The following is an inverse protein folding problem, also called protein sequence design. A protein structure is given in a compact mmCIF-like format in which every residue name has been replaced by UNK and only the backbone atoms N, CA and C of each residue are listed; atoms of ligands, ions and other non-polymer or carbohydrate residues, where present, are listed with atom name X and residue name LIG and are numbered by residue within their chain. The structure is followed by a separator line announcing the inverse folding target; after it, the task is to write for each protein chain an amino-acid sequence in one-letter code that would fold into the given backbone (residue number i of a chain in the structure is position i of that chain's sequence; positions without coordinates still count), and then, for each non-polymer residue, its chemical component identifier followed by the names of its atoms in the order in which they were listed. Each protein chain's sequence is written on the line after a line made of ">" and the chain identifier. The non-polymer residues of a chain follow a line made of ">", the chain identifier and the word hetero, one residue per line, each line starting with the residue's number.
data_IF_079592963981
#
_entry.id   IF_079592963981
#
_cell.length_a   1.000
_cell.length_b   1.000
_cell.length_c   1.000
_cell.angle_alpha   90.00
_cell.angle_beta   90.00
_cell.angle_gamma   90.00
#
_symmetry.space_group_name_H-M   'P 1'
#
loop_
_entity.id
_entity.type
_entity.pdbx_description
1 polymer ?
#
# COMPACT_ATOMS: atom_id res chain seq x y z
N UNK A 1 13.94 15.27 -1.99
CA UNK A 1 13.67 16.62 -2.65
C UNK A 1 14.33 17.42 -1.60
N UNK A 2 14.25 17.90 -0.34
CA UNK A 2 14.42 18.88 0.32
C UNK A 2 16.15 19.23 0.40
N UNK A 3 16.42 18.25 0.40
CA UNK A 3 18.00 17.99 0.53
C UNK A 3 18.67 18.02 -1.15
N UNK A 4 17.85 17.73 -1.90
CA UNK A 4 18.30 17.89 -3.60
C UNK A 4 18.45 19.18 -3.96
N UNK A 5 17.42 19.58 -3.87
CA UNK A 5 16.97 21.27 -3.58
C UNK A 5 17.99 21.98 -3.36
N UNK A 6 18.61 21.60 -2.11
CA UNK A 6 19.54 22.45 -1.61
C UNK A 6 21.28 22.23 -2.03
N UNK A 7 21.25 21.32 -3.09
CA UNK A 7 22.21 20.82 -4.37
C UNK A 7 23.57 19.59 -3.12
N UNK A 8 22.54 18.99 -2.11
CA UNK A 8 22.94 17.48 -1.33
C UNK A 8 22.77 16.00 -1.86
N UNK A 9 22.08 16.44 -3.26
CA UNK A 9 21.34 14.95 -3.77
C UNK A 9 20.31 14.86 -3.17
N UNK A 10 19.40 13.38 -3.12
CA UNK A 10 18.62 12.80 -2.53
C UNK A 10 18.83 11.46 -1.78
N UNK A 11 19.55 11.10 -0.59
CA UNK A 11 19.52 10.24 -0.62
C UNK A 11 18.60 9.23 0.41
N UNK A 12 17.67 9.83 -0.02
CA UNK A 12 16.23 8.52 0.38
C UNK A 12 15.41 8.17 -1.21
N UNK A 13 15.99 7.96 -1.62
CA UNK A 13 16.01 7.51 -3.12
C UNK A 13 15.50 5.70 -2.98
N UNK A 14 14.96 5.36 -1.62
CA UNK A 14 15.02 3.63 -1.43
C UNK A 14 13.62 3.24 -1.99
N UNK A 15 13.33 1.91 -1.87
CA UNK A 15 12.39 1.53 -1.73
C UNK A 15 11.79 0.81 -0.37
N UNK A 16 10.15 0.53 -0.67
CA UNK A 16 9.51 0.48 0.42
C UNK A 16 9.12 -1.21 0.77
N UNK A 17 9.48 -1.86 1.61
CA UNK A 17 8.99 -2.67 2.58
C UNK A 17 8.33 -3.17 3.15
N UNK A 18 7.57 -3.83 3.54
CA UNK A 18 7.19 -4.53 4.52
C UNK A 18 7.73 -5.84 5.23
N UNK A 19 7.65 -5.84 6.67
CA UNK A 19 8.35 -6.65 7.50
C UNK A 19 6.92 -6.95 9.20
N UNK A 20 7.28 -8.35 9.00
CA UNK A 20 6.34 -9.02 10.62
C UNK A 20 6.70 -7.70 11.84
N UNK A 21 7.90 -7.48 11.98
CA UNK A 21 8.83 -7.19 12.95
C UNK A 21 8.64 -8.28 14.02
N UNK A 22 8.44 -9.23 13.51
CA UNK A 22 7.86 -10.48 15.29
C UNK A 22 9.75 -10.94 15.60
N UNK A 23 9.14 -10.92 16.98
CA UNK A 23 10.06 -11.29 17.56
C UNK A 23 10.32 -12.86 18.09
N UNK A 24 9.66 -13.61 18.00
CA UNK A 24 9.32 -14.88 18.52
C UNK A 24 9.70 -15.95 17.71
N UNK A 25 9.84 -15.85 16.23
CA UNK A 25 10.59 -16.56 15.34
C UNK A 25 8.87 -16.98 14.16
N UNK A 26 8.30 -16.38 15.13
CA UNK A 26 6.81 -17.35 14.38
C UNK A 26 6.28 -15.66 13.59
N UNK A 27 6.68 -15.70 12.52
CA UNK A 27 5.75 -14.17 11.81
C UNK A 27 4.48 -15.12 11.36
N UNK A 28 3.05 -14.19 11.49
CA UNK A 28 1.80 -14.38 11.15
C UNK A 28 1.31 -12.97 10.25
N UNK A 29 1.16 -13.57 9.26
CA UNK A 29 0.57 -12.13 8.24
C UNK A 29 -0.73 -11.86 8.33
N UNK A 30 -1.56 -12.59 9.41
CA UNK A 30 -2.94 -12.48 9.05
C UNK A 30 -3.28 -12.65 10.26
N UNK A 31 -4.51 -11.52 10.43
CA UNK A 31 -4.68 -10.66 11.93
C UNK A 31 -5.70 -11.64 12.47
N UNK A 32 -6.24 -12.66 12.03
CA UNK A 32 -6.96 -14.43 12.91
C UNK A 32 -5.90 -15.06 13.02
N UNK A 33 -5.06 -15.09 13.31
CA UNK A 33 -3.75 -16.15 13.46
C UNK A 33 -2.53 -15.11 14.11
N UNK A 34 -2.64 -13.88 14.76
CA UNK A 34 -1.83 -12.97 15.44
C UNK A 34 -1.45 -13.46 16.73
N UNK A 35 0.25 -14.02 16.71
CA UNK A 35 0.70 -14.50 17.97
C UNK A 35 1.51 -13.70 18.87
N UNK A 36 0.70 -12.32 18.64
CA UNK A 36 1.85 -11.13 19.25
C UNK A 36 3.05 -10.41 18.84
N UNK A 37 3.60 -9.59 19.04
CA UNK A 37 4.87 -9.23 19.04
C UNK A 37 6.42 -9.84 19.87
N UNK A 38 5.80 -10.81 20.80
CA UNK A 38 6.86 -11.02 21.72
C UNK A 38 6.34 -12.73 22.23
N UNK A 39 7.14 -13.60 22.40
CA UNK A 39 6.86 -14.51 23.60
C UNK A 39 5.88 -14.37 24.64
N UNK A 40 5.65 -13.39 25.13
CA UNK A 40 5.00 -13.11 26.51
C UNK A 40 3.66 -12.45 26.27
N UNK A 41 3.56 -12.08 24.72
CA UNK A 41 1.73 -11.64 24.71
C UNK A 41 1.61 -12.33 23.42
N UNK A 42 1.42 -13.97 23.55
CA UNK A 42 1.13 -14.78 22.47
C UNK A 42 0.24 -15.25 23.04
N UNK A 43 -0.98 -14.83 23.95
CA UNK A 43 -2.16 -15.04 23.71
C UNK A 43 -3.39 -14.03 24.08
N UNK A 44 -4.56 -14.37 23.77
CA UNK A 44 -5.72 -13.56 23.88
C UNK A 44 -5.33 -12.42 25.60
N UNK A 45 -5.39 -13.45 26.58
CA UNK A 45 -5.15 -12.43 27.62
C UNK A 45 -3.93 -12.43 28.20
N UNK A 46 -2.63 -12.57 27.11
CA UNK A 46 -1.65 -11.73 27.87
C UNK A 46 -1.40 -10.60 26.82
N UNK A 47 -2.37 -10.39 25.90
CA UNK A 47 -1.88 -8.82 24.82
C UNK A 47 -2.06 -7.86 25.37
N UNK A 48 -3.27 -7.98 26.48
CA UNK A 48 -3.51 -6.85 27.20
C UNK A 48 -2.22 -6.01 27.97
N UNK A 49 -1.70 -7.06 28.32
CA UNK A 49 -0.15 -6.72 29.26
C UNK A 49 0.74 -5.74 28.58
N UNK A 50 1.13 -5.19 29.28
CA UNK A 50 2.31 -3.63 28.53
C UNK A 50 3.50 -4.95 27.69
N UNK A 51 3.74 -5.26 26.86
CA UNK A 51 5.44 -5.71 26.73
C UNK A 51 6.62 -4.67 26.30
N UNK A 52 6.27 -3.56 26.06
CA UNK A 52 7.37 -2.33 26.75
C UNK A 52 6.19 -1.00 27.68
N UNK A 53 6.69 -0.61 28.79
CA UNK A 53 6.11 0.56 29.73
C UNK A 53 5.39 1.23 28.33
N UNK A 54 3.83 1.16 28.81
CA UNK A 54 2.42 2.35 28.07
C UNK A 54 2.52 1.11 26.82
N UNK A 55 2.71 0.35 26.57
CA UNK A 55 2.43 -0.29 25.34
C UNK A 55 1.94 -1.70 25.35
N UNK A 56 0.53 -1.62 25.32
CA UNK A 56 -0.36 -3.48 25.39
C UNK A 56 0.06 -3.78 23.87
N UNK A 57 0.13 -5.19 24.24
CA UNK A 57 0.38 -6.03 22.96
C UNK A 57 -0.82 -5.86 22.07
N UNK A 58 -2.26 -5.66 22.49
CA UNK A 58 -2.96 -5.25 21.13
C UNK A 58 -2.79 -3.99 20.61
N UNK A 59 -1.87 -2.98 21.15
CA UNK A 59 -1.34 -1.58 20.50
C UNK A 59 -0.30 -2.05 19.64
N UNK A 60 0.19 -3.34 19.17
CA UNK A 60 0.90 -3.84 17.90
C UNK A 60 0.24 -4.47 17.02
N UNK A 61 0.55 -4.25 15.61
CA UNK A 61 0.43 -4.84 14.18
C UNK A 61 0.44 -6.15 14.30
N UNK A 62 -0.54 -7.01 13.44
CA UNK A 62 -0.39 -8.06 13.27
C UNK A 62 0.91 -7.81 11.66
N UNK A 63 1.63 -8.68 10.93
CA UNK A 63 2.81 -8.71 9.80
C UNK A 63 2.49 -8.11 8.94
N UNK A 64 3.30 -7.14 8.28
CA UNK A 64 3.42 -6.77 7.29
C UNK A 64 4.27 -7.94 6.27
N UNK A 65 4.60 -7.80 4.93
CA UNK A 65 5.23 -8.38 4.32
C UNK A 65 5.98 -7.42 2.85
N UNK A 66 7.16 -7.89 2.90
CA UNK A 66 8.40 -7.89 1.81
C UNK A 66 7.82 -8.59 0.60
N UNK A 67 7.46 -7.47 -0.53
CA UNK A 67 6.89 -7.95 -1.98
C UNK A 67 7.93 -7.67 -2.99
N UNK A 68 8.27 -8.48 -4.00
CA UNK A 68 9.30 -8.02 -4.72
C UNK A 68 8.70 -8.66 -6.08
N UNK A 69 9.33 -8.30 -7.07
CA UNK A 69 9.51 -8.23 -8.73
C UNK A 69 10.50 -8.63 -9.31
N UNK A 70 10.72 -10.09 -9.41
CA UNK A 70 11.82 -10.73 -10.00
C UNK A 70 11.56 -11.65 -11.28
N UNK A 71 12.30 -12.18 -11.91
CA UNK A 71 11.98 -12.75 -13.42
C UNK A 71 12.01 -14.41 -12.89
N UNK A 72 12.66 -14.50 -11.53
CA UNK A 72 12.61 -15.81 -11.62
C UNK A 72 12.91 -15.99 -9.85
N UNK A 73 12.47 -17.15 -8.99
CA UNK A 73 12.37 -17.46 -7.64
C UNK A 73 13.72 -17.96 -7.19
N UNK A 74 15.11 -16.60 -7.43
CA UNK A 74 16.27 -17.30 -7.13
C UNK A 74 16.84 -16.34 -6.18
N UNK A 75 17.88 -16.37 -5.58
CA UNK A 75 18.70 -15.27 -4.27
C UNK A 75 18.99 -14.25 -5.32
N UNK A 76 19.70 -14.59 -6.36
CA UNK A 76 20.50 -13.47 -6.85
C UNK A 76 19.37 -12.21 -7.69
N UNK A 77 18.25 -13.30 -8.51
CA UNK A 77 17.17 -12.34 -9.09
C UNK A 77 16.41 -11.68 -8.23
N UNK A 78 16.44 -12.45 -7.14
CA UNK A 78 15.60 -11.43 -5.61
C UNK A 78 16.30 -9.98 -4.97
N UNK A 79 17.57 -10.54 -5.13
CA UNK A 79 18.59 -9.65 -4.78
C UNK A 79 18.63 -8.12 -5.91
N UNK A 80 19.03 -8.66 -7.13
CA UNK A 80 18.57 -7.74 -7.83
C UNK A 80 17.57 -6.80 -8.46
N UNK A 81 16.45 -7.58 -7.83
CA UNK A 81 14.84 -6.72 -7.85
C UNK A 81 15.01 -5.88 -6.78
N UNK A 82 15.56 -6.09 -5.60
CA UNK A 82 15.02 -5.31 -4.60
C UNK A 82 16.38 -4.10 -4.66
N UNK A 83 17.67 -4.33 -5.34
CA UNK A 83 18.69 -3.38 -5.93
C UNK A 83 17.82 -2.29 -6.91
N UNK A 84 16.92 -2.63 -7.76
CA UNK A 84 16.04 -1.69 -8.33
C UNK A 84 15.06 -1.31 -7.88
N UNK A 85 15.06 -1.35 -6.61
CA UNK A 85 13.89 -0.93 -5.54
C UNK A 85 12.76 -1.48 -6.43
N UNK A 86 12.49 -2.57 -7.24
CA UNK A 86 11.03 -2.84 -8.05
C UNK A 86 10.20 -4.15 -6.71
N UNK A 87 10.18 -3.35 -5.95
CA UNK A 87 9.53 -4.01 -4.14
C UNK A 87 8.80 -2.84 -3.65
N UNK A 88 7.09 -4.18 -2.97
CA UNK A 88 5.95 -3.12 -2.12
C UNK A 88 6.15 -3.97 -1.23
N UNK A 89 5.58 -3.04 -0.44
CA UNK A 89 4.94 -3.67 0.67
C UNK A 89 3.59 -3.85 1.12
N UNK A 90 2.72 -5.03 1.85
CA UNK A 90 2.02 -5.18 2.26
C UNK A 90 1.68 -5.14 3.94
N UNK A 91 0.51 -4.73 4.40
CA UNK A 91 0.44 -5.11 5.66
C UNK A 91 -0.39 -6.59 5.91
N UNK A 92 -0.03 -7.12 5.71
CA UNK A 92 -0.19 -9.19 5.85
C UNK A 92 -0.96 -9.33 4.77
N UNK A 93 -1.81 -8.88 4.28
CA UNK A 93 -2.75 -9.82 2.92
C UNK A 93 -1.23 -9.82 1.69
N UNK A 94 -1.65 -10.94 0.76
CA UNK A 94 -0.46 -11.04 -0.73
C UNK A 94 -1.46 -10.14 -1.79
N UNK A 95 -1.80 -8.62 -1.23
CA UNK A 95 -2.18 -8.15 -2.64
C UNK A 95 -1.08 -7.78 -3.49
N UNK A 96 -1.69 -8.51 -4.57
CA UNK A 96 -0.58 -8.11 -6.15
C UNK A 96 -0.70 -7.01 -6.47
N UNK A 97 0.51 -5.74 -6.50
CA UNK A 97 0.44 -4.25 -7.03
C UNK A 97 1.96 -4.46 -8.00
N UNK A 98 1.35 -4.13 -9.43
CA UNK A 98 1.90 -3.46 -10.36
C UNK A 98 1.74 -2.07 -10.33
N UNK A 99 2.96 -1.10 -10.74
CA UNK A 99 2.99 0.19 -10.71
C UNK A 99 3.98 0.61 -11.88
N UNK A 100 3.80 1.34 -12.84
CA UNK A 100 4.44 1.79 -14.20
C UNK A 100 4.28 3.31 -13.99
N UNK A 101 5.39 4.35 -14.46
CA UNK A 101 4.96 5.61 -14.75
C UNK A 101 6.21 5.86 -16.50
N UNK A 102 5.29 6.70 -17.00
CA UNK A 102 5.79 6.96 -17.83
C UNK A 102 4.95 8.03 -18.67
N UNK A 103 5.10 8.14 -20.12
CA UNK A 103 4.59 9.64 -20.19
C UNK A 103 3.31 9.04 -21.56
N UNK A 104 3.25 7.96 -21.92
CA UNK A 104 2.95 7.44 -22.88
C UNK A 104 1.75 6.12 -22.92
N UNK A 105 1.49 5.95 -21.64
CA UNK A 105 0.08 5.36 -21.51
C UNK A 105 -1.20 5.46 -21.34
N UNK A 106 -2.53 5.43 -22.17
CA UNK A 106 -3.58 5.33 -22.18
C UNK A 106 -4.44 4.20 -21.59
N UNK A 107 -5.71 4.43 -21.79
CA UNK A 107 -6.67 3.51 -21.21
C UNK A 107 -6.71 2.01 -21.68
N UNK A 108 -6.18 2.13 -22.83
CA UNK A 108 -6.39 0.93 -23.76
C UNK A 108 -5.22 -0.39 -23.20
N UNK A 109 -3.66 0.64 -22.18
CA UNK A 109 -3.17 -0.25 -21.65
C UNK A 109 -3.61 -0.84 -20.96
N UNK A 110 -4.80 -0.35 -19.62
CA UNK A 110 -5.38 -0.92 -18.96
C UNK A 110 -6.35 -2.16 -18.96
N UNK A 111 -6.22 -2.90 -20.26
CA UNK A 111 -7.21 -3.80 -20.61
C UNK A 111 -5.92 -5.10 -21.00
N UNK A 112 -5.23 -4.87 -20.99
CA UNK A 112 -3.95 -5.53 -22.14
C UNK A 112 -4.13 -6.65 -21.00
N UNK A 113 -3.54 -8.07 -21.35
CA UNK A 113 -3.86 -9.36 -21.02
C UNK A 113 -2.38 -9.10 -20.58
N UNK A 114 -1.42 -8.91 -20.86
CA UNK A 114 0.41 -8.28 -20.64
C UNK A 114 0.58 -7.38 -20.33
N UNK A 115 -0.27 -6.77 -19.21
CA UNK A 115 -0.17 -5.16 -18.66
C UNK A 115 1.61 -4.82 -18.16
N UNK A 116 2.11 -5.97 -17.88
CA UNK A 116 3.57 -5.88 -17.45
C UNK A 116 4.51 -5.38 -18.66
N UNK A 117 4.12 -6.08 -20.06
CA UNK A 117 5.38 -5.81 -20.97
C UNK A 117 4.88 -4.24 -21.36
N UNK A 118 3.64 -3.94 -21.47
CA UNK A 118 3.67 -2.51 -21.67
C UNK A 118 4.22 -1.75 -20.61
N UNK A 119 4.07 -2.32 -19.55
CA UNK A 119 4.94 -1.07 -18.41
C UNK A 119 6.30 -0.99 -18.51
N UNK A 120 6.37 -2.05 -19.14
CA UNK A 120 8.31 -2.10 -18.73
C UNK A 120 8.70 -1.55 -20.60
N UNK A 121 7.67 -1.54 -21.65
CA UNK A 121 7.88 -0.75 -22.62
C UNK A 121 7.92 0.44 -22.46
N UNK A 122 7.00 1.41 -22.08
CA UNK A 122 6.38 2.27 -22.29
C UNK A 122 7.13 3.35 -20.96
N UNK A 123 8.18 2.63 -20.05
CA UNK A 123 7.92 3.06 -18.76
C UNK A 123 9.37 3.04 -17.83
N UNK A 124 9.01 3.14 -16.78
CA UNK A 124 9.64 2.40 -15.75
C UNK A 124 8.64 1.87 -14.62
N UNK A 125 9.21 0.57 -14.31
CA UNK A 125 8.37 0.30 -12.65
C UNK A 125 8.46 1.17 -11.61
N UNK A 126 7.65 0.91 -10.74
CA UNK A 126 8.00 1.37 -9.25
C UNK A 126 9.55 1.23 -8.52
N UNK A 127 10.04 1.97 -7.71
CA UNK A 127 11.32 2.57 -7.96
C UNK A 127 12.30 3.07 -8.55
N UNK A 128 12.11 3.27 -9.77
CA UNK A 128 12.61 3.81 -11.21
C UNK A 128 12.23 5.23 -10.95
N UNK A 129 13.10 5.99 -12.00
CA UNK A 129 13.26 7.59 -12.33
C UNK A 129 12.52 7.78 -13.94
N UNK A 130 11.67 8.74 -13.86
CA UNK A 130 11.34 9.19 -14.84
C UNK A 130 12.10 10.72 -15.32
N UNK A 131 12.61 11.00 -16.40
CA UNK A 131 13.31 11.98 -16.69
C UNK A 131 12.97 13.42 -17.76
N UNK A 132 13.03 14.40 -17.70
CA UNK A 132 12.43 15.15 -18.19
C UNK A 132 11.48 15.02 -18.86
N UNK A 133 10.37 15.53 -18.86
CA UNK A 133 9.23 15.38 -19.30
C UNK A 133 8.96 15.88 -21.15
N UNK A 134 8.81 15.31 -21.74
CA UNK A 134 8.74 15.42 -23.00
C UNK A 134 7.64 16.36 -23.54
N UNK A 135 7.99 17.95 -24.41
CA UNK A 135 7.27 19.06 -24.36
C UNK A 135 6.30 19.35 -22.88
N UNK A 136 7.08 19.09 -21.78
CA UNK A 136 6.29 19.34 -20.88
C UNK A 136 4.78 18.16 -20.73
N UNK A 137 4.93 17.26 -21.25
CA UNK A 137 3.75 16.24 -20.94
C UNK A 137 3.60 15.61 -19.51
N UNK A 138 2.52 15.55 -19.00
CA UNK A 138 2.38 15.38 -17.73
C UNK A 138 2.81 13.39 -17.67
N UNK A 139 3.56 12.88 -16.74
CA UNK A 139 3.60 11.48 -16.25
C UNK A 139 2.03 10.84 -16.18
N UNK A 140 1.95 9.79 -17.13
CA UNK A 140 0.71 8.81 -16.84
C UNK A 140 1.59 7.65 -16.15
N UNK A 141 0.54 7.00 -15.38
CA UNK A 141 0.85 5.70 -14.34
C UNK A 141 -0.46 4.63 -14.56
N UNK A 142 0.24 3.65 -15.04
CA UNK A 142 -0.24 2.10 -15.33
C UNK A 142 -0.44 1.69 -13.78
N UNK A 143 -1.64 1.10 -13.37
CA UNK A 143 -1.09 0.95 -11.75
C UNK A 143 -2.69 -0.86 -12.44
N UNK A 144 -1.75 -1.55 -11.46
CA UNK A 144 -2.63 -2.86 -10.91
C UNK A 144 -2.59 -3.35 -10.46
N UNK A 145 -3.68 -3.33 -9.08
CA UNK A 145 -3.72 -3.97 -8.19
C UNK A 145 -4.99 -5.52 -7.63
N UNK A 146 -4.48 -6.49 -7.46
CA UNK A 146 -5.27 -7.63 -7.23
C UNK A 146 -5.36 -8.10 -5.77
N UNK A 147 -6.01 -8.46 -5.18
CA UNK A 147 -6.78 -8.81 -3.63
C UNK A 147 -5.73 -10.27 -3.41
N UNK A 148 -5.56 -10.18 -2.59
CA UNK A 148 -5.19 -11.98 -2.07
C UNK A 148 -6.20 -12.96 -2.29
N UNK A 149 -5.63 -14.20 -2.94
CA UNK A 149 -6.22 -15.26 -3.46
C UNK A 149 -7.28 -15.51 -2.07
N UNK A 150 -6.95 -15.38 -1.13
CA UNK A 150 -7.82 -15.94 0.15
C UNK A 150 -8.33 -14.41 0.65
N UNK A 151 -7.94 -13.35 0.67
CA UNK A 151 -8.32 -12.64 1.21
C UNK A 151 -9.22 -11.61 1.05
N UNK A 152 -9.46 -10.23 1.25
CA UNK A 152 -10.88 -9.28 0.91
C UNK A 152 -10.16 -8.70 -0.18
N UNK A 153 -11.79 -8.08 -0.47
CA UNK A 153 -11.80 -7.44 -1.93
C UNK A 153 -11.25 -6.21 -1.75
N UNK A 154 -10.63 -5.19 -2.58
CA UNK A 154 -9.97 -4.14 -2.78
C UNK A 154 -11.06 -3.02 -2.31
N UNK A 155 -11.02 -1.95 -1.75
CA UNK A 155 -11.87 -0.95 -1.90
C UNK A 155 -11.91 0.06 -2.59
N UNK A 156 -9.52 0.68 -2.89
CA UNK A 156 -9.71 1.78 -3.75
C UNK A 156 -7.73 1.85 -4.12
N UNK A 157 -7.53 2.33 -5.42
CA UNK A 157 -6.16 2.58 -5.60
C UNK A 157 -6.05 4.30 -5.17
N UNK A 158 -5.01 4.76 -4.72
CA UNK A 158 -4.46 5.81 -4.78
C UNK A 158 -3.28 6.67 -4.77
N UNK A 159 -3.07 7.50 -5.78
CA UNK A 159 -1.72 7.91 -6.31
C UNK A 159 -1.58 8.85 -4.91
N UNK A 160 -0.38 8.61 -3.86
CA UNK A 160 0.29 9.94 -3.41
C UNK A 160 1.52 10.79 -3.99
N UNK A 161 1.12 11.98 -4.16
CA UNK A 161 2.07 12.78 -4.75
C UNK A 161 2.70 13.25 -3.67
N UNK A 162 4.18 13.58 -4.08
CA UNK A 162 5.16 14.77 -3.06
C UNK A 162 5.97 15.76 -4.16
N UNK A 163 6.08 16.74 -3.22
CA UNK A 163 6.71 17.90 -4.06
C UNK A 163 7.02 18.79 -3.42
N UNK A 164 7.83 20.13 -3.90
CA UNK A 164 8.03 21.24 -3.15
C UNK A 164 7.44 22.39 -3.79
N UNK A 165 7.24 23.35 -3.16
CA UNK A 165 6.58 24.35 -3.43
C UNK A 165 7.64 25.43 -3.71
N UNK A 166 7.31 26.27 -4.08
CA UNK A 166 8.16 27.78 -4.76
C UNK A 166 8.54 27.93 -3.47
N UNK A 167 8.39 28.16 -2.70
CA UNK A 167 9.28 28.33 -1.43
C UNK A 167 10.04 27.70 -0.50
N UNK A 168 9.98 25.96 -1.00
CA UNK A 168 10.74 25.00 -1.30
C UNK A 168 10.26 24.37 -0.10
N UNK A 169 9.17 24.34 0.47
CA UNK A 169 8.06 23.61 1.40
C UNK A 169 8.10 22.43 1.07
N UNK A 170 7.91 20.83 1.57
CA UNK A 170 7.20 19.61 1.69
C UNK A 170 5.84 19.96 0.59
N UNK A 171 5.04 19.28 0.01
CA UNK A 171 3.58 19.42 0.17
C UNK A 171 3.51 17.81 -0.21
N UNK A 172 1.89 17.31 -0.05
CA UNK A 172 1.62 16.03 -0.40
C UNK A 172 0.37 16.46 -0.48
N UNK A 173 -0.01 15.34 -1.65
CA UNK A 173 -1.70 15.26 -2.33
C UNK A 173 -1.68 13.71 -2.88
N UNK A 174 -2.59 13.15 -1.83
CA UNK A 174 -3.53 11.96 -2.31
C UNK A 174 -4.73 12.00 -3.31
N UNK A 175 -4.73 11.26 -4.56
CA UNK A 175 -5.76 11.29 -5.55
C UNK A 175 -6.30 9.97 -5.19
N UNK A 176 -7.68 9.64 -5.13
CA UNK A 176 -8.17 8.51 -5.65
C UNK A 176 -8.51 8.10 -6.70
N UNK A 177 -7.60 7.35 -7.79
CA UNK A 177 -7.46 7.14 -8.78
C UNK A 177 -8.38 5.87 -9.52
N UNK A 178 -8.14 5.06 -8.50
CA UNK A 178 -9.85 3.96 -8.78
C UNK A 178 -10.32 3.34 -7.71
N UNK A 179 -11.68 3.10 -7.49
CA UNK A 179 -12.99 3.33 -6.48
C UNK A 179 -13.77 2.16 -7.21
N UNK A 180 -13.65 0.76 -6.08
CA UNK A 180 -14.46 -0.23 -6.57
C UNK A 180 -15.79 -0.18 -6.27
N UNK A 181 -16.84 -1.14 -6.70
CA UNK A 181 -18.61 -1.03 -6.73
C UNK A 181 -18.89 0.30 -8.14
N UNK A 182 -18.07 0.64 -8.79
CA UNK A 182 -18.37 1.95 -9.56
C UNK A 182 -18.68 3.28 -9.28
N UNK A 183 -18.05 3.39 -7.79
CA UNK A 183 -18.27 4.67 -7.10
C UNK A 183 -17.12 5.90 -7.51
N UNK A 184 -17.85 6.96 -7.71
CA UNK A 184 -16.74 7.89 -8.28
C UNK A 184 -16.17 9.02 -7.28
N UNK A 185 -15.17 9.29 -7.29
CA UNK A 185 -14.57 10.55 -6.21
C UNK A 185 -15.36 11.95 -6.11
N UNK A 186 -15.80 12.09 -4.83
CA UNK A 186 -16.98 13.59 -4.89
C UNK A 186 -15.66 14.61 -5.03
N UNK A 187 -16.52 15.77 -5.79
CA UNK A 187 -15.78 17.56 -6.43
C UNK A 187 -14.81 17.48 -5.06
N UNK A 188 -15.35 17.34 -3.69
CA UNK A 188 -14.02 17.25 -2.98
C UNK A 188 -13.36 16.47 -2.71
N UNK A 189 -12.94 15.83 -3.79
CA UNK A 189 -11.60 14.86 -3.83
C UNK A 189 -11.49 13.68 -3.07
N UNK A 190 -12.82 13.35 -2.21
CA UNK A 190 -12.90 11.98 -1.21
C UNK A 190 -14.01 11.19 -1.93
N UNK A 191 -13.14 9.91 -1.47
CA UNK A 191 -13.88 8.46 -1.73
C UNK A 191 -15.23 8.78 -0.85
N UNK A 192 -16.25 8.33 -1.53
CA UNK A 192 -17.24 7.62 -0.56
C UNK A 192 -17.14 6.37 -0.14
N UNK A 193 -17.37 6.13 1.32
CA UNK A 193 -17.33 4.84 1.71
C UNK A 193 -17.51 3.40 0.92
N UNK A 194 -16.33 2.84 1.32
CA UNK A 194 -16.98 1.16 0.68
C UNK A 194 -17.87 0.23 1.45
N UNK A 195 -18.07 0.69 2.60
CA UNK A 195 -18.92 -0.21 3.47
C UNK A 195 -18.40 -0.77 4.24
N UNK A 196 -19.16 -1.78 4.82
CA UNK A 196 -18.61 -2.95 6.32
C UNK A 196 -18.92 -3.88 6.31
N UNK A 197 -18.68 -5.07 6.06
CA UNK A 197 -19.47 -6.55 6.13
C UNK A 197 -19.08 -7.27 6.88
N UNK A 198 -17.94 -6.74 7.98
CA UNK A 198 -17.29 -7.33 9.30
C UNK A 198 -18.72 -7.74 10.07
N UNK A 199 -18.78 -8.99 10.63
CA UNK A 199 -19.87 -9.60 12.37
C UNK A 199 -19.07 -9.82 13.32
N UNK A 200 -19.15 -8.25 14.30
CA UNK A 200 -17.87 -7.98 14.92
C UNK A 200 -18.28 -9.59 15.92
N UNK A 201 -19.47 -10.08 16.00
CA UNK A 201 -19.71 -11.11 16.87
C UNK A 201 -19.23 -12.06 16.75
N UNK A 202 -18.60 -12.46 15.34
CA UNK A 202 -17.96 -13.60 15.28
C UNK A 202 -16.27 -13.43 14.27
N UNK A 203 -16.06 -12.15 14.21
CA UNK A 203 -15.26 -11.68 13.56
C UNK A 203 -15.14 -12.32 11.72
N UNK A 204 -16.48 -12.63 11.62
CA UNK A 204 -16.84 -12.95 9.69
C UNK A 204 -16.90 -11.73 9.08
N UNK A 205 -16.58 -11.84 7.89
CA UNK A 205 -16.51 -10.28 6.66
C UNK A 205 -17.37 -11.41 5.73
N UNK A 206 -17.73 -10.65 4.58
CA UNK A 206 -18.34 -11.09 3.52
C UNK A 206 -17.56 -9.87 2.21
N UNK A 207 -17.16 -10.35 0.98
CA UNK A 207 -16.57 -10.00 -0.16
C UNK A 207 -17.93 -9.88 -1.25
N UNK A 208 -18.88 -9.31 -0.06
CA UNK A 208 -19.79 -8.91 -0.87
C UNK A 208 -20.10 -7.25 -1.19
N UNK A 209 -18.99 -6.42 -1.14
CA UNK A 209 -18.55 -5.13 -1.33
C UNK A 209 -17.03 -5.28 -2.18
N UNK A 210 -16.60 -3.87 -2.66
CA UNK A 210 -15.23 -4.28 -3.12
C UNK A 210 -15.40 -5.06 -4.57
N UNK A 211 -14.22 -4.62 -5.43
CA UNK A 211 -13.61 -5.70 -6.50
C UNK A 211 -12.33 -6.25 -5.87
N UNK A 212 -12.55 -7.71 -6.95
CA UNK A 212 -11.49 -8.46 -6.74
C UNK A 212 -9.81 -7.47 -7.63
N UNK A 213 -10.10 -6.84 -8.29
CA UNK A 213 -8.97 -6.45 -8.98
C UNK A 213 -9.47 -4.86 -9.35
N UNK A 214 -8.57 -3.81 -9.55
CA UNK A 214 -8.61 -2.83 -9.75
C UNK A 214 -7.69 -2.29 -10.64
N UNK A 215 -7.69 -1.89 -12.04
CA UNK A 215 -7.14 -2.06 -13.19
C UNK A 215 -7.19 0.12 -13.42
N UNK A 216 -5.93 0.43 -13.53
CA UNK A 216 -6.24 2.19 -14.14
C UNK A 216 -5.20 2.81 -15.02
N UNK A 217 -5.28 3.66 -15.90
CA UNK A 217 -4.14 4.61 -16.28
C UNK A 217 -4.97 6.18 -16.15
N UNK A 218 -3.96 6.72 -14.97
CA UNK A 218 -4.00 7.98 -14.15
C UNK A 218 -2.83 9.00 -15.05
N UNK A 219 -3.25 9.58 -14.96
CA UNK A 219 -2.20 11.16 -15.43
C UNK A 219 -2.67 11.77 -14.51
N UNK A 220 -1.41 12.69 -13.90
CA UNK A 220 -1.38 13.85 -12.88
C UNK A 220 -1.66 15.17 -13.39
N UNK A 221 -3.40 15.55 -13.02
CA UNK A 221 -3.85 16.80 -13.51
C UNK A 221 -2.86 18.25 -13.45
N UNK A 222 -2.61 18.06 -12.24
CA UNK A 222 -1.70 19.37 -11.73
C UNK A 222 -0.11 18.84 -11.68
N UNK A 223 0.26 18.43 -12.90
CA UNK A 223 1.48 18.39 -13.05
C UNK A 223 2.42 19.50 -13.78
N UNK A 224 3.69 19.85 -12.45
CA UNK A 224 4.37 20.84 -13.13
C UNK A 224 5.62 20.25 -13.51
N UNK A 225 6.41 20.02 -14.99
CA UNK A 225 7.76 19.86 -14.91
C UNK A 225 8.31 20.39 -14.97
N UNK A 226 8.91 21.66 -14.39
CA UNK A 226 9.81 22.85 -13.90
C UNK A 226 10.25 21.72 -12.35
N UNK A 227 9.14 20.69 -11.57
CA UNK A 227 9.18 20.86 -10.23
C UNK A 227 9.65 18.93 -9.79
N UNK A 228 10.72 19.08 -9.56
CA UNK A 228 10.82 17.73 -8.83
C UNK A 228 9.93 17.21 -7.77
N UNK A 229 9.49 15.67 -8.45
CA UNK A 229 8.31 14.79 -7.82
C UNK A 229 8.52 13.30 -7.19
N UNK A 230 7.86 13.24 -6.78
CA UNK A 230 7.90 11.74 -6.83
C UNK A 230 6.52 11.33 -6.58
N UNK A 231 6.08 10.11 -6.90
CA UNK A 231 4.34 9.33 -7.01
C UNK A 231 4.75 7.78 -6.58
N UNK A 232 3.67 7.53 -5.28
CA UNK A 232 3.91 5.96 -5.19
C UNK A 232 1.83 5.70 -4.84
N UNK A 233 1.76 4.28 -5.27
CA UNK A 233 0.28 4.15 -4.76
C UNK A 233 0.55 3.26 -3.55
N UNK A 234 -0.97 3.46 -2.89
CA UNK A 234 -1.78 2.92 -1.99
C UNK A 234 -2.82 2.44 -2.57
N UNK A 235 -2.61 0.68 -2.42
CA UNK A 235 -3.68 0.21 -2.49
C UNK A 235 -4.67 -0.34 -0.60
N UNK A 236 -5.72 -0.03 -0.75
CA UNK A 236 -6.76 -0.11 0.72
C UNK A 236 -7.98 -1.91 0.30
N UNK A 237 -7.75 -2.75 0.91
CA UNK A 237 -8.67 -3.40 1.47
C UNK A 237 -10.13 -3.03 1.64
N UNK A 238 -11.14 -3.47 1.84
CA UNK A 238 -12.08 -3.26 2.66
C UNK A 238 -12.36 -3.61 4.14
N UNK A 239 -12.99 -3.16 4.67
CA UNK A 239 -12.45 -3.65 6.23
C UNK A 239 -12.78 -4.96 6.13
N UNK A 240 -11.75 -5.44 7.30
CA UNK A 240 -11.83 -6.91 7.71
C UNK A 240 -11.06 -6.65 9.46
N UNK A 241 -11.77 -8.02 9.89
CA UNK A 241 -11.63 -7.89 11.57
C UNK A 241 -9.96 -8.07 11.56
N UNK A 242 -9.96 -6.84 13.10
CA UNK A 242 -8.59 -6.30 13.58
C UNK A 242 -8.12 -7.66 14.74
N UNK A 243 -6.86 -8.27 14.85
CA UNK A 243 -6.47 -9.24 15.69
C UNK A 243 -7.40 -8.95 17.12
N UNK A 244 -7.41 -7.55 17.52
CA UNK A 244 -7.97 -7.46 18.87
C UNK A 244 -9.37 -8.16 18.78
N UNK A 245 -10.19 -7.96 17.99
CA UNK A 245 -11.85 -8.35 17.36
C UNK A 245 -11.64 -9.82 18.08
N UNK A 246 -10.52 -10.66 17.62
CA UNK A 246 -10.66 -12.24 17.88
C UNK A 246 -10.33 -12.31 19.21
N UNK A 247 -9.41 -11.51 19.68
CA UNK A 247 -8.88 -11.40 21.34
C UNK A 247 -9.97 -11.16 22.08
N UNK A 248 -11.05 -10.15 22.06
CA UNK A 248 -12.23 -9.57 22.79
C UNK A 248 -13.44 -10.74 22.43
N UNK A 249 -13.35 -11.44 21.88
CA UNK A 249 -14.32 -12.62 21.45
C UNK A 249 -13.60 -13.75 21.71
N UNK A 250 -12.44 -14.00 22.06
CA UNK A 250 -12.09 -15.58 22.60
C UNK A 250 -11.90 -15.13 24.07
N UNK A 251 -12.26 -14.31 24.54
CA UNK A 251 -11.90 -13.30 25.92
C UNK A 251 -13.49 -13.20 26.46
N UNK A 252 -14.67 -12.87 25.79
CA UNK A 252 -15.93 -12.89 26.59
C UNK A 252 -15.52 -11.46 26.33
N UNK A 253 -15.04 -10.56 26.21
CA UNK A 253 -14.97 -9.04 26.04
C UNK A 253 -15.58 -7.67 25.51
N UNK A 254 -16.32 -7.02 25.49
CA UNK A 254 -16.28 -6.06 24.36
C UNK A 254 -15.04 -5.42 23.90
N UNK A 255 -14.90 -5.35 22.66
CA UNK A 255 -13.78 -5.22 22.31
C UNK A 255 -13.50 -3.51 22.21
N UNK A 256 -13.91 -2.38 22.65
CA UNK A 256 -14.09 -1.03 22.92
C UNK A 256 -12.46 -1.47 24.19
N UNK A 257 -12.79 -2.37 25.07
CA UNK A 257 -11.77 -2.79 26.08
C UNK A 257 -10.54 -2.72 25.38
N UNK A 258 -10.58 -3.28 24.46
CA UNK A 258 -8.94 -3.64 23.66
C UNK A 258 -8.13 -2.18 23.52
N UNK A 259 -9.25 -0.79 23.61
CA UNK A 259 -8.52 0.41 23.15
C UNK A 259 -8.72 0.67 21.52
N UNK A 260 -8.55 -0.48 20.81
CA UNK A 260 -8.44 -0.71 19.65
C UNK A 260 -9.74 -1.01 18.38
N UNK A 261 -9.78 -0.50 17.18
CA UNK A 261 -11.33 -0.34 16.13
C UNK A 261 -11.18 -2.05 15.95
N UNK A 262 -12.44 -2.31 15.87
CA UNK A 262 -12.76 -3.82 15.52
C UNK A 262 -12.55 -4.07 13.98
N UNK A 263 -12.43 -3.10 13.74
CA UNK A 263 -11.77 -3.54 11.88
C UNK A 263 -10.60 -2.55 11.55
N UNK A 264 -9.93 -2.98 10.64
CA UNK A 264 -8.59 -2.75 9.69
C UNK A 264 -8.89 -2.48 8.45
N UNK A 265 -8.42 -1.56 7.58
CA UNK A 265 -8.45 -2.00 5.99
C UNK A 265 -6.80 -1.99 5.94
N UNK A 266 -6.77 -3.31 5.39
CA UNK A 266 -5.15 -3.69 4.79
C UNK A 266 -4.88 -2.98 3.70
N UNK A 267 -3.42 -2.56 3.52
CA UNK A 267 -2.81 -2.17 2.27
C UNK A 267 -2.06 -2.78 1.69
N UNK A 268 -1.68 -2.06 0.54
CA UNK A 268 -0.04 -2.23 -0.72
C UNK A 268 0.34 -1.07 -0.67
N UNK A 269 2.04 -0.62 -0.31
CA UNK A 269 2.49 0.35 -0.43
C UNK A 269 3.55 0.02 -1.63
N UNK A 270 3.51 0.70 -3.06
CA UNK A 270 4.72 0.19 -3.82
C UNK A 270 5.90 1.59 -3.17
N UNK A 271 6.70 0.78 -3.92
CA UNK A 271 8.00 1.78 -4.23
C UNK A 271 7.90 3.50 -4.97
N UNK A 272 8.39 4.33 -4.63
CA UNK A 272 8.51 5.50 -5.51
C UNK A 272 8.63 5.28 -6.84
N UNK A 273 7.87 6.34 -7.65
CA UNK A 273 8.58 6.62 -8.80
C UNK A 273 8.87 7.91 -8.91
N UNK A 274 10.19 8.65 -9.21
CA UNK A 274 10.46 9.57 -9.01
C UNK A 274 11.04 10.47 -10.04
N UNK A 275 10.24 11.37 -10.29
CA UNK A 275 10.66 12.87 -11.68
C UNK A 275 11.77 13.79 -11.40
N UNK A 276 12.09 13.68 -11.94
CA UNK A 276 13.44 15.48 -12.10
C UNK A 276 13.13 15.93 -13.50
N UNK A 277 13.37 16.90 -13.02
CA UNK A 277 13.04 18.07 -14.77
C UNK A 277 13.95 18.57 -15.17
#
# INVERSE_FOLDING_TARGET
>A
LVLDNRGRGNPYKFGMIGSTDSHTAMASAEEDNFHGKMAIDSTPGTKKEDIIPGTPGWDMGAAGLAAVWAPENTRDAIFDAMKRKEVYATTGPRIELRFFGGFDYNANDASLNNLAAAGYDKGVPMGGDLSAAPDGKAPSFLIRAVKDPVGANLDRIQVVKGWLDDEGMPQEKVFNVALADGRVTGSDGKAPPVGNTVDISTGNYTNSIGDPELTVVWSDPEFDPAKASFYYVRVLQIPTPRHTLFDAIALGIPVEETGNPATIQERAYSSPIWYTP
#
